data_IF_358232021358
#
_entry.id   IF_358232021358
#
_cell.length_a   1.000
_cell.length_b   1.000
_cell.length_c   1.000
_cell.angle_alpha   90.00
_cell.angle_beta   90.00
_cell.angle_gamma   90.00
#
_symmetry.space_group_name_H-M   'P 1'
#
loop_
_entity.id
_entity.type
_entity.pdbx_description
1 polymer ?
#
# COMPACT_ATOMS: atom_id res chain seq x y z
N UNK A 1 -10.06 3.23 19.93
CA UNK A 1 -9.65 3.21 18.52
C UNK A 1 -9.08 4.59 17.92
N UNK A 2 -7.86 4.57 17.55
CA UNK A 2 -7.47 5.78 16.81
C UNK A 2 -8.00 5.41 15.23
N UNK A 3 -8.79 6.04 14.79
CA UNK A 3 -8.67 6.33 13.52
C UNK A 3 -7.69 7.16 12.60
N UNK A 4 -6.86 6.14 11.91
CA UNK A 4 -5.95 7.03 11.33
C UNK A 4 -5.99 7.32 10.48
N UNK A 5 -6.75 8.92 10.47
CA UNK A 5 -6.94 9.46 9.16
C UNK A 5 -6.32 9.43 7.71
N UNK A 6 -6.56 8.78 6.66
CA UNK A 6 -5.79 8.92 5.28
C UNK A 6 -5.94 10.67 4.69
N UNK A 7 -4.26 10.92 4.79
CA UNK A 7 -4.77 12.52 4.20
C UNK A 7 -4.51 12.91 2.83
N UNK A 8 -3.96 11.81 2.05
CA UNK A 8 -3.86 11.55 0.70
C UNK A 8 -5.03 12.36 0.24
N UNK A 9 -5.20 13.02 -1.09
CA UNK A 9 -5.78 12.72 -1.81
C UNK A 9 -6.21 11.73 -2.74
N UNK A 10 -7.32 11.31 -4.04
CA UNK A 10 -7.01 10.56 -4.43
C UNK A 10 -6.52 10.58 -5.74
N UNK A 11 -5.40 9.25 -6.72
CA UNK A 11 -4.37 9.60 -7.26
C UNK A 11 -3.19 9.75 -6.80
N UNK A 12 -3.16 9.91 -5.18
CA UNK A 12 -1.87 10.44 -4.81
C UNK A 12 -0.71 8.99 -4.78
N UNK A 13 0.40 9.06 -5.31
CA UNK A 13 1.60 8.13 -5.09
C UNK A 13 2.04 8.49 -3.93
N UNK A 14 2.26 6.96 -2.97
CA UNK A 14 2.80 7.35 -2.31
C UNK A 14 3.93 5.74 -1.82
N UNK A 15 5.07 5.85 -1.54
CA UNK A 15 5.70 5.05 -1.09
C UNK A 15 5.86 4.24 0.75
N UNK A 16 5.63 2.98 0.47
CA UNK A 16 5.29 2.36 2.00
C UNK A 16 5.53 0.63 1.53
N UNK A 17 5.44 0.85 3.08
CA UNK A 17 5.94 -0.81 3.64
C UNK A 17 4.76 -1.45 4.24
N UNK A 18 4.29 -2.65 4.15
CA UNK A 18 2.91 -3.00 3.99
C UNK A 18 2.85 -3.41 5.27
N UNK A 19 2.08 -3.59 6.18
CA UNK A 19 2.03 -4.15 7.72
C UNK A 19 1.96 -5.85 7.67
N UNK A 20 2.91 -6.33 8.87
CA UNK A 20 2.50 -7.74 8.61
C UNK A 20 1.30 -8.74 8.78
N UNK A 21 0.53 -8.04 9.07
CA UNK A 21 -0.99 -8.82 9.72
C UNK A 21 -1.18 -8.38 7.90
N UNK A 22 -1.36 -7.09 7.08
CA UNK A 22 -1.77 -6.91 5.58
C UNK A 22 -1.26 -8.18 4.42
N UNK A 23 -0.08 -8.77 5.27
CA UNK A 23 0.70 -9.75 3.86
C UNK A 23 0.43 -11.47 4.66
N UNK A 24 -0.38 -11.19 5.81
CA UNK A 24 -0.60 -12.84 6.55
C UNK A 24 -0.99 -13.67 6.17
N UNK A 25 -2.48 -13.34 4.48
CA UNK A 25 -3.03 -14.17 3.90
C UNK A 25 -2.39 -14.76 2.42
N UNK A 26 -0.92 -14.13 2.65
CA UNK A 26 -0.07 -14.59 1.12
C UNK A 26 0.63 -15.94 1.30
N UNK A 27 1.19 -16.31 0.43
CA UNK A 27 1.92 -17.23 0.66
C UNK A 27 3.10 -16.96 0.95
N UNK A 28 4.26 -17.39 1.50
CA UNK A 28 5.38 -16.89 2.38
C UNK A 28 6.37 -16.40 1.68
N UNK A 29 6.24 -16.72 -0.14
CA UNK A 29 7.57 -16.49 -1.39
C UNK A 29 6.67 -14.62 -1.66
N UNK A 30 5.64 -14.88 -2.08
CA UNK A 30 4.95 -13.40 -2.18
C UNK A 30 5.01 -12.37 -1.11
N UNK A 31 4.72 -12.55 0.28
CA UNK A 31 5.27 -12.06 1.48
C UNK A 31 6.50 -11.69 1.53
N UNK A 32 7.78 -12.49 1.24
CA UNK A 32 8.86 -11.94 1.19
C UNK A 32 9.36 -11.23 0.12
N UNK A 33 8.66 -11.18 -1.26
CA UNK A 33 8.71 -9.71 -2.63
C UNK A 33 7.92 -8.67 -1.76
N UNK A 34 6.87 -8.95 -0.81
CA UNK A 34 6.26 -7.63 -0.98
C UNK A 34 6.71 -7.00 0.46
N UNK A 35 7.94 -7.98 1.22
CA UNK A 35 8.82 -6.91 2.37
C UNK A 35 9.55 -6.12 1.77
N UNK A 36 9.00 -5.29 1.63
CA UNK A 36 9.81 -4.30 1.16
C UNK A 36 9.07 -2.66 0.72
N UNK A 37 9.71 -1.60 1.05
CA UNK A 37 9.31 -0.80 0.48
C UNK A 37 8.57 -0.83 -1.14
N UNK A 38 7.45 -0.35 -1.55
CA UNK A 38 6.63 -0.26 -2.63
C UNK A 38 6.23 0.68 -3.03
N UNK A 39 5.70 1.43 -4.04
CA UNK A 39 4.83 2.41 -4.60
C UNK A 39 3.02 1.94 -4.35
N UNK A 40 2.27 2.68 -3.82
CA UNK A 40 1.16 2.64 -3.61
C UNK A 40 0.29 3.81 -4.23
N UNK A 41 -0.93 3.77 -4.84
CA UNK A 41 -1.68 4.75 -5.55
C UNK A 41 -3.27 4.61 -4.93
N UNK A 42 -3.60 5.80 -4.48
CA UNK A 42 -4.77 5.95 -3.66
C UNK A 42 -5.66 6.00 -4.84
N UNK A 43 -6.76 4.94 -5.06
CA UNK A 43 -7.71 4.67 -5.56
C UNK A 43 -9.05 5.87 -5.12
N UNK A 44 -10.47 5.72 -5.56
CA UNK A 44 -10.95 6.70 -5.75
C UNK A 44 -12.53 5.97 -4.63
N UNK A 45 -12.14 4.65 -4.40
CA UNK A 45 -12.81 3.79 -3.27
C UNK A 45 -12.12 4.32 -2.16
N UNK A 46 -11.45 5.10 -1.94
CA UNK A 46 -10.68 5.30 -0.65
C UNK A 46 -9.23 4.56 -0.36
N UNK A 47 -9.34 3.29 -1.06
CA UNK A 47 -8.31 1.94 -0.46
C UNK A 47 -6.57 2.36 -1.47
N UNK A 48 -5.80 1.13 -1.10
CA UNK A 48 -4.60 1.74 -2.09
C UNK A 48 -4.05 0.55 -2.52
N UNK A 49 -3.98 0.48 -4.05
CA UNK A 49 -3.15 -0.58 -4.34
C UNK A 49 -1.47 -0.40 -4.99
N UNK A 50 -1.05 -1.38 -4.82
CA UNK A 50 0.44 -1.48 -5.36
C UNK A 50 0.49 -0.74 -6.72
N UNK A 51 1.70 0.14 -7.14
CA UNK A 51 1.83 0.51 -8.46
C UNK A 51 2.73 -0.08 -9.21
N UNK A 52 2.60 -0.95 -10.26
CA UNK A 52 3.49 -1.95 -11.01
C UNK A 52 3.40 -2.95 -10.49
N UNK A 53 2.78 -3.63 -10.09
CA UNK A 53 3.15 -4.93 -8.85
C UNK A 53 2.64 -5.83 -10.82
N UNK A 54 3.66 -6.20 -11.57
CA UNK A 54 3.93 -7.48 -12.64
C UNK A 54 3.81 -8.52 -11.88
N UNK A 55 3.48 -8.56 -10.46
CA UNK A 55 3.00 -9.92 -9.96
C UNK A 55 1.32 -10.37 -9.97
N UNK A 56 0.55 -8.85 -10.49
CA UNK A 56 -0.92 -9.48 -10.66
C UNK A 56 -1.35 -9.05 -9.56
N UNK A 57 -1.09 -8.95 -8.32
CA UNK A 57 -1.80 -8.44 -6.91
C UNK A 57 -2.80 -7.55 -7.26
N UNK A 58 -3.76 -7.60 -7.56
CA UNK A 58 -4.94 -7.25 -7.65
C UNK A 58 -5.77 -6.68 -6.49
N UNK A 59 -5.08 -7.12 -5.05
CA UNK A 59 -5.49 -6.53 -3.75
C UNK A 59 -5.48 -4.89 -3.80
N UNK A 60 -6.06 -4.57 -3.06
CA UNK A 60 -6.12 -2.74 -2.77
C UNK A 60 -5.58 -3.14 -1.23
N UNK A 61 -5.50 -2.07 -0.25
CA UNK A 61 -4.91 -2.22 1.27
C UNK A 61 -5.56 -0.79 1.52
N UNK A 62 -6.00 -0.96 3.02
CA UNK A 62 -5.95 0.65 3.38
C UNK A 62 -5.15 1.08 4.44
N UNK A 63 -5.51 2.58 4.64
CA UNK A 63 -4.52 2.93 5.03
C UNK A 63 -3.58 2.67 6.27
N UNK A 64 -4.49 2.33 7.21
CA UNK A 64 -3.67 1.76 8.15
C UNK A 64 -3.05 0.21 7.92
N UNK A 65 -2.82 -0.30 6.48
CA UNK A 65 -2.05 -1.41 6.35
C UNK A 65 -0.98 -0.79 5.74
N UNK A 66 -0.46 0.30 5.40
CA UNK A 66 0.83 0.62 5.23
C UNK A 66 1.03 1.93 5.88
N UNK A 67 2.89 1.29 6.28
CA UNK A 67 3.37 1.74 7.01
C UNK A 67 4.53 2.96 6.87
N UNK A 68 4.38 4.08 7.34
CA UNK A 68 5.17 4.95 6.68
C UNK A 68 5.19 5.86 5.80
N UNK A 69 3.56 5.89 4.85
CA UNK A 69 3.72 6.40 3.82
C UNK A 69 4.19 7.66 3.44
N UNK A 70 5.07 7.74 2.50
CA UNK A 70 5.94 9.36 2.01
C UNK A 70 5.35 9.56 0.80
N UNK A 71 4.74 10.88 0.43
CA UNK A 71 4.68 11.06 -1.07
C UNK A 71 5.49 11.08 -1.63
N UNK A 72 5.34 10.68 -3.00
CA UNK A 72 6.04 10.90 -4.13
C UNK A 72 5.97 11.89 -4.34
N UNK A 73 6.43 13.42 -4.38
CA UNK A 73 5.47 14.52 -5.33
C UNK A 73 6.21 13.95 -6.95
N UNK A 74 5.33 14.02 -7.70
CA UNK A 74 5.43 13.74 -9.12
C UNK A 74 6.28 14.52 -10.06
N UNK A 75 7.35 13.61 -10.38
CA UNK A 75 8.49 14.41 -10.80
C UNK A 75 7.93 15.04 -12.01
#
# INVERSE_FOLDING_TARGET
MTTVTDPFATGSVVAATLAAEAVFDFDPVLRRLLAGPQFFVKQADGRWRPKGCQLGLARCFDFCDLLQPVSREAA
#
